data_IF_519579997997
#
_entry.id   IF_519579997997
#
_cell.length_a   1.000
_cell.length_b   1.000
_cell.length_c   1.000
_cell.angle_alpha   90.00
_cell.angle_beta   90.00
_cell.angle_gamma   90.00
#
_symmetry.space_group_name_H-M   'P 1'
#
loop_
_entity.id
_entity.type
_entity.pdbx_description
1 polymer ?
#
# COMPACT_ATOMS: atom_id res chain seq x y z
N UNK A 1 40.51 -40.70 39.35
CA UNK A 1 39.63 -41.34 39.46
C UNK A 1 39.02 -40.38 40.49
N UNK A 2 38.43 -39.42 39.19
CA UNK A 2 37.19 -38.89 39.25
C UNK A 2 35.78 -39.21 40.33
N UNK A 3 35.33 -37.83 40.36
CA UNK A 3 34.32 -37.59 40.19
C UNK A 3 33.56 -36.11 40.36
N UNK A 4 32.99 -35.82 39.02
CA UNK A 4 32.76 -34.43 38.77
C UNK A 4 31.41 -34.43 39.23
N UNK A 5 30.91 -32.63 39.68
CA UNK A 5 29.50 -31.89 40.05
C UNK A 5 30.29 -30.46 39.88
N UNK A 6 29.49 -30.23 38.87
CA UNK A 6 29.58 -28.89 38.91
C UNK A 6 28.00 -28.23 38.33
N UNK A 7 27.11 -27.82 39.13
CA UNK A 7 26.16 -26.99 38.95
C UNK A 7 26.32 -25.73 38.00
N UNK A 8 26.35 -25.47 36.73
CA UNK A 8 25.86 -24.07 36.14
C UNK A 8 24.84 -23.44 36.32
N UNK A 9 24.29 -22.71 37.10
CA UNK A 9 23.52 -21.87 37.25
C UNK A 9 23.51 -20.44 35.29
N UNK A 10 22.68 -20.78 34.60
CA UNK A 10 22.37 -20.11 33.25
C UNK A 10 21.80 -18.78 33.82
N UNK A 11 22.45 -17.62 34.14
CA UNK A 11 21.89 -16.29 34.49
C UNK A 11 21.44 -15.51 33.30
N UNK A 12 20.29 -15.55 32.38
CA UNK A 12 20.11 -14.53 31.12
C UNK A 12 20.16 -13.60 31.68
N UNK A 13 21.06 -12.86 30.48
CA UNK A 13 21.47 -11.36 30.81
C UNK A 13 20.07 -10.36 29.83
N UNK A 14 19.11 -10.16 30.46
CA UNK A 14 18.26 -8.98 29.29
C UNK A 14 19.23 -8.10 29.00
N UNK A 15 18.99 -8.15 28.01
CA UNK A 15 19.60 -6.74 26.90
C UNK A 15 19.04 -5.52 27.22
N UNK A 16 18.79 -4.60 27.45
CA UNK A 16 17.65 -3.14 27.94
C UNK A 16 17.90 -2.93 26.14
N UNK A 17 16.94 -2.63 25.67
CA UNK A 17 16.59 -2.05 24.62
C UNK A 17 17.51 -0.55 24.81
N UNK A 18 18.55 -0.11 23.91
CA UNK A 18 19.00 1.18 23.55
C UNK A 18 17.51 2.19 23.74
N UNK A 19 17.61 3.22 24.33
CA UNK A 19 16.95 4.65 24.49
C UNK A 19 17.42 5.38 23.44
N UNK A 20 16.52 5.72 22.09
CA UNK A 20 16.74 6.01 20.93
C UNK A 20 17.43 7.48 20.74
N UNK A 21 18.40 7.74 20.97
CA UNK A 21 19.08 9.48 21.05
C UNK A 21 18.00 10.00 19.65
N UNK A 22 17.47 11.02 20.55
CA UNK A 22 16.64 12.46 19.65
C UNK A 22 17.72 12.53 18.38
N UNK A 23 17.35 12.41 17.28
CA UNK A 23 17.58 12.45 15.85
C UNK A 23 17.52 14.08 15.77
N UNK A 24 18.41 14.83 15.54
CA UNK A 24 18.13 16.17 14.85
C UNK A 24 17.09 16.17 13.77
N UNK A 25 15.74 16.49 13.78
CA UNK A 25 14.96 17.17 12.91
C UNK A 25 15.40 17.59 11.32
N UNK A 26 15.69 16.54 10.39
CA UNK A 26 15.75 16.58 9.33
C UNK A 26 14.70 17.32 8.95
N UNK A 27 14.37 18.66 8.41
CA UNK A 27 13.36 19.74 8.03
C UNK A 27 12.99 18.71 6.57
N UNK A 28 12.35 18.09 5.91
CA UNK A 28 12.20 17.33 4.89
C UNK A 28 11.39 18.74 4.38
N UNK A 29 11.69 19.66 3.57
CA UNK A 29 10.93 20.67 2.48
C UNK A 29 10.67 20.09 1.22
N UNK A 30 9.69 18.98 1.22
CA UNK A 30 8.52 18.95 0.28
C UNK A 30 7.99 20.06 -0.11
N UNK A 31 8.53 20.88 -0.85
CA UNK A 31 7.37 21.77 -1.13
C UNK A 31 6.98 22.05 -2.54
N UNK A 32 5.93 21.71 -2.45
CA UNK A 32 5.20 21.24 -2.98
C UNK A 32 4.39 22.68 -4.11
N UNK A 33 5.11 23.00 -5.25
CA UNK A 33 4.58 24.12 -5.79
C UNK A 33 3.39 23.46 -6.41
N UNK A 34 2.35 24.36 -6.71
CA UNK A 34 0.62 23.84 -7.21
C UNK A 34 1.72 23.74 -8.88
N UNK A 35 1.65 23.13 -9.65
CA UNK A 35 1.34 23.41 -11.29
C UNK A 35 0.06 24.24 -11.60
N UNK A 36 0.09 24.83 -12.42
CA UNK A 36 -0.65 25.98 -13.30
C UNK A 36 -1.26 24.77 -14.25
N UNK A 37 -2.57 25.12 -14.70
CA UNK A 37 -3.18 24.28 -15.71
C UNK A 37 -4.44 23.11 -15.72
N UNK A 38 -4.11 22.21 -14.92
CA UNK A 38 -5.02 21.63 -14.67
C UNK A 38 -6.00 21.42 -13.48
N UNK A 39 -7.44 21.40 -13.31
CA UNK A 39 -8.73 21.99 -12.37
C UNK A 39 -8.38 20.84 -11.64
N UNK A 40 -7.70 19.74 -11.74
CA UNK A 40 -7.88 18.73 -10.84
C UNK A 40 -5.83 18.35 -10.53
N UNK A 41 -5.71 17.51 -9.44
CA UNK A 41 -4.53 16.98 -9.32
C UNK A 41 -4.34 16.03 -8.23
N UNK A 42 -3.89 15.05 -8.49
CA UNK A 42 -3.80 14.02 -6.93
C UNK A 42 -3.14 14.13 -5.41
N UNK A 43 -2.15 15.36 -5.99
CA UNK A 43 -1.24 16.40 -4.87
C UNK A 43 -2.20 16.11 -3.82
N UNK A 44 -3.47 17.13 -4.16
CA UNK A 44 -4.32 17.08 -2.78
C UNK A 44 -4.46 15.96 -2.22
N UNK A 45 -4.89 14.68 -2.66
CA UNK A 45 -4.70 13.89 -1.79
C UNK A 45 -4.07 12.97 -1.09
N UNK A 46 -2.87 13.08 -1.51
CA UNK A 46 -1.27 12.61 -0.81
C UNK A 46 -1.39 14.19 0.18
N UNK A 47 -1.44 14.99 -0.16
CA UNK A 47 -1.42 16.00 1.00
C UNK A 47 -2.69 16.02 2.27
N UNK A 48 -3.71 15.56 1.75
CA UNK A 48 -4.82 14.96 3.01
C UNK A 48 -4.34 13.70 3.54
N UNK A 49 -3.81 13.02 3.04
CA UNK A 49 -3.61 11.74 3.94
C UNK A 49 -2.31 12.14 4.77
N UNK A 50 -1.19 12.95 4.31
CA UNK A 50 -0.79 13.16 5.26
C UNK A 50 -0.65 13.84 6.27
N UNK A 51 -1.41 14.91 6.46
CA UNK A 51 -1.99 15.53 7.23
C UNK A 51 -3.00 15.03 8.33
N UNK A 52 -3.99 14.25 7.59
CA UNK A 52 -4.44 13.42 8.39
C UNK A 52 -3.75 12.78 9.28
N UNK A 53 -2.77 11.81 8.63
CA UNK A 53 -2.25 10.77 9.23
C UNK A 53 -1.10 11.45 10.23
N UNK A 54 -0.72 12.33 9.96
CA UNK A 54 0.43 13.44 11.14
C UNK A 54 -0.68 13.91 12.18
N UNK A 55 -1.95 14.17 11.91
CA UNK A 55 -2.48 14.25 13.01
C UNK A 55 -2.76 13.10 13.66
N UNK A 56 -3.82 12.25 13.54
CA UNK A 56 -4.02 11.05 13.98
C UNK A 56 -2.74 10.01 14.84
N UNK A 57 -1.15 10.50 14.71
CA UNK A 57 -0.15 10.03 14.71
C UNK A 57 0.44 10.61 15.99
N UNK A 58 -0.08 12.03 16.82
CA UNK A 58 0.17 12.90 17.57
C UNK A 58 1.97 13.22 16.88
N UNK A 59 1.57 14.09 15.63
CA UNK A 59 2.69 14.11 14.94
C UNK A 59 4.30 13.12 14.49
N UNK A 60 4.38 11.65 14.72
CA UNK A 60 5.16 11.08 14.61
C UNK A 60 5.23 10.77 13.27
N UNK A 61 4.80 10.91 12.37
CA UNK A 61 4.73 10.45 10.79
C UNK A 61 6.55 11.25 10.40
N UNK A 62 7.08 10.14 10.24
CA UNK A 62 8.73 10.32 10.16
C UNK A 62 9.17 10.10 8.41
N UNK A 63 9.98 10.86 7.78
CA UNK A 63 10.14 9.98 6.53
C UNK A 63 10.93 8.63 6.59
N UNK A 64 10.49 7.79 5.72
CA UNK A 64 11.16 6.29 5.83
C UNK A 64 12.63 6.45 5.31
N UNK A 65 13.17 5.35 5.31
CA UNK A 65 14.72 4.82 4.71
C UNK A 65 14.95 5.16 3.51
N UNK A 66 13.41 5.06 2.90
CA UNK A 66 13.73 5.08 1.45
C UNK A 66 13.33 6.22 0.39
N UNK A 67 13.47 7.02 0.98
CA UNK A 67 12.65 8.68 0.63
C UNK A 67 14.34 9.32 0.22
N UNK A 68 15.27 9.02 1.19
CA UNK A 68 16.92 8.84 0.54
C UNK A 68 17.08 8.49 -0.96
N UNK A 69 16.59 7.25 -1.76
CA UNK A 69 16.45 6.77 -2.81
C UNK A 69 15.50 6.53 -3.80
N UNK A 70 14.39 6.87 -3.42
CA UNK A 70 13.23 7.26 -4.21
C UNK A 70 12.41 8.62 -3.42
N UNK A 71 12.85 9.90 -4.91
CA UNK A 71 11.90 10.97 -4.27
C UNK A 71 11.53 11.35 -5.62
N UNK A 72 12.33 11.67 -6.60
CA UNK A 72 11.90 12.29 -8.11
C UNK A 72 12.51 10.79 -8.83
N UNK A 73 12.29 11.06 -9.91
CA UNK A 73 12.73 10.34 -10.93
C UNK A 73 11.43 10.88 -12.55
N UNK A 74 12.56 11.36 -13.83
CA UNK A 74 12.32 11.42 -14.71
C UNK A 74 11.83 10.33 -15.61
N UNK A 75 11.11 10.67 -16.47
CA UNK A 75 10.74 9.32 -17.59
C UNK A 75 11.43 10.10 -18.85
N UNK A 76 11.83 8.44 -19.30
CA UNK A 76 13.02 8.50 -20.66
C UNK A 76 12.62 9.22 -21.16
N UNK A 77 11.05 10.24 -21.41
CA UNK A 77 10.71 11.26 -22.35
C UNK A 77 10.97 12.45 -21.95
N UNK A 78 11.90 12.67 -21.14
CA UNK A 78 12.37 13.91 -20.39
C UNK A 78 11.15 14.67 -19.90
N UNK A 79 10.10 14.52 -19.61
CA UNK A 79 8.57 15.68 -19.65
C UNK A 79 7.56 15.08 -19.06
N UNK A 80 7.87 13.71 -18.46
CA UNK A 80 7.03 12.98 -17.71
C UNK A 80 7.66 13.28 -16.47
N UNK A 81 7.21 13.36 -15.29
CA UNK A 81 7.70 13.39 -14.00
C UNK A 81 7.04 12.24 -12.68
N UNK A 82 7.42 11.97 -11.93
CA UNK A 82 6.77 10.55 -11.13
C UNK A 82 8.01 11.24 -9.97
N UNK A 83 7.27 11.78 -8.86
CA UNK A 83 7.15 11.76 -7.79
C UNK A 83 6.60 11.01 -6.95
N UNK A 84 7.81 10.56 -5.40
CA UNK A 84 7.63 9.56 -4.84
C UNK A 84 8.19 10.14 -3.25
N UNK A 85 7.07 9.93 -2.21
CA UNK A 85 7.13 10.03 -1.06
C UNK A 85 7.08 8.76 0.23
N UNK A 86 7.95 8.47 0.82
CA UNK A 86 7.74 7.12 1.71
C UNK A 86 8.06 8.02 3.13
N UNK A 87 7.03 7.60 4.54
CA UNK A 87 6.86 7.92 5.57
C UNK A 87 6.41 6.42 6.56
N UNK A 88 6.95 6.43 7.67
CA UNK A 88 6.33 5.29 8.45
C UNK A 88 5.95 5.86 10.10
N UNK A 89 5.39 5.21 11.14
CA UNK A 89 4.83 5.89 11.81
C UNK A 89 4.79 4.50 13.15
N UNK A 90 4.34 4.80 14.17
CA UNK A 90 4.60 3.38 15.41
C UNK A 90 3.53 1.91 14.52
N UNK A 91 2.60 2.03 14.40
CA UNK A 91 1.67 1.13 13.45
C UNK A 91 1.81 1.40 12.07
N UNK A 92 2.80 1.80 11.65
CA UNK A 92 2.93 2.23 10.07
C UNK A 92 3.96 1.76 9.57
N UNK A 93 4.43 0.62 8.95
CA UNK A 93 5.41 0.03 8.89
C UNK A 93 5.85 1.01 7.48
N UNK A 94 4.95 1.01 6.41
CA UNK A 94 4.94 2.23 5.26
C UNK A 94 4.12 2.73 4.68
N UNK A 95 3.73 3.98 4.96
CA UNK A 95 2.95 4.52 4.11
C UNK A 95 3.99 5.54 2.95
N UNK A 96 3.45 5.16 1.73
CA UNK A 96 3.86 5.68 0.43
C UNK A 96 3.29 6.02 -0.47
N UNK A 97 3.35 7.17 -1.51
CA UNK A 97 3.12 7.58 -2.37
C UNK A 97 4.11 7.51 -3.93
N UNK A 98 3.34 7.10 -5.09
CA UNK A 98 3.80 7.46 -6.23
C UNK A 98 2.51 8.13 -6.81
N UNK A 99 3.06 9.57 -7.81
CA UNK A 99 2.44 10.48 -8.00
C UNK A 99 2.90 10.46 -9.76
N UNK A 100 2.23 10.40 -10.63
CA UNK A 100 2.98 10.72 -12.18
C UNK A 100 1.92 12.15 -12.32
N UNK A 101 2.29 13.38 -13.07
CA UNK A 101 1.46 14.31 -13.98
C UNK A 101 2.51 14.26 -15.76
N UNK A 102 2.04 13.73 -16.30
CA UNK A 102 2.35 14.19 -17.94
C UNK A 102 1.88 15.01 -18.36
N UNK A 103 2.41 15.91 -19.45
CA UNK A 103 2.40 17.08 -20.20
C UNK A 103 0.95 16.68 -20.85
N UNK A 104 0.37 15.69 -21.30
CA UNK A 104 -0.82 15.13 -22.25
C UNK A 104 -2.13 14.94 -21.58
N UNK A 105 -1.94 15.31 -20.05
CA UNK A 105 -3.40 15.14 -19.02
C UNK A 105 -3.38 13.95 -18.19
N UNK A 106 -2.39 12.91 -18.31
CA UNK A 106 -2.33 11.51 -18.01
C UNK A 106 -2.09 12.40 -16.24
N UNK A 107 -2.77 11.93 -15.06
CA UNK A 107 -2.41 11.56 -13.95
C UNK A 107 -2.47 10.32 -13.36
N UNK A 108 -1.44 10.07 -12.75
CA UNK A 108 -1.41 8.77 -11.57
C UNK A 108 -1.60 9.13 -10.27
N UNK A 109 -1.95 8.52 -9.44
CA UNK A 109 -2.00 8.19 -7.61
C UNK A 109 -1.76 6.92 -7.29
N UNK A 110 -0.93 6.48 -6.74
CA UNK A 110 -0.04 5.02 -6.26
C UNK A 110 -0.07 5.52 -4.73
N UNK A 111 -1.09 5.44 -3.62
CA UNK A 111 -1.13 5.49 -1.84
C UNK A 111 -1.17 4.10 -1.85
N UNK A 112 -0.29 3.70 -0.36
CA UNK A 112 -0.60 3.20 0.07
C UNK A 112 -0.24 3.12 1.67
N UNK A 113 -1.10 2.25 2.41
CA UNK A 113 -0.39 2.49 3.68
C UNK A 113 -0.27 1.20 4.01
N UNK A 114 0.69 0.26 4.25
CA UNK A 114 0.96 -0.95 5.11
C UNK A 114 1.34 -1.28 6.76
N UNK A 115 0.69 -1.62 7.24
CA UNK A 115 0.89 -1.69 8.63
C UNK A 115 2.44 -2.26 9.18
N UNK A 116 2.70 -2.47 10.75
CA UNK A 116 3.55 -3.23 10.80
C UNK A 116 2.32 -4.51 11.34
N UNK A 117 3.26 -5.57 11.56
CA UNK A 117 2.84 -7.35 11.53
C UNK A 117 2.10 -7.42 12.74
N UNK A 118 2.84 -6.33 13.94
CA UNK A 118 1.74 -5.99 15.60
C UNK A 118 0.27 -5.95 14.82
N UNK A 119 0.04 -5.06 13.97
CA UNK A 119 -1.40 -4.74 13.81
C UNK A 119 -2.28 -5.14 12.50
N UNK A 120 -3.13 -5.93 12.79
CA UNK A 120 -3.47 -6.87 11.37
C UNK A 120 -4.66 -5.69 10.63
N UNK A 121 -4.24 -4.54 10.44
CA UNK A 121 -5.32 -3.64 10.06
C UNK A 121 -5.58 -4.15 8.13
N UNK A 122 -6.12 -3.44 7.82
CA UNK A 122 -6.48 -3.88 6.15
C UNK A 122 -5.52 -2.78 5.47
N UNK A 123 -4.64 -2.95 4.18
CA UNK A 123 -4.13 -2.12 3.67
C UNK A 123 -4.84 -1.23 3.03
N UNK A 124 -4.72 0.22 3.19
CA UNK A 124 -5.05 1.32 2.38
C UNK A 124 -4.38 1.14 1.03
N UNK A 125 -5.35 1.25 0.18
CA UNK A 125 -5.08 0.95 -1.10
C UNK A 125 -6.10 2.20 -1.93
N UNK A 126 -4.78 3.17 -2.37
CA UNK A 126 -5.62 3.88 -3.73
C UNK A 126 -4.59 3.95 -5.33
N UNK A 127 -5.41 3.30 -6.19
CA UNK A 127 -4.60 3.32 -6.73
C UNK A 127 -5.55 3.46 -8.24
N UNK A 128 -5.37 5.22 -8.93
CA UNK A 128 -6.11 5.69 -9.40
C UNK A 128 -5.09 6.17 -10.34
N UNK A 129 -5.81 6.46 -12.27
CA UNK A 129 -5.23 6.32 -12.98
C UNK A 129 -6.24 7.49 -14.30
N UNK A 130 -5.62 8.39 -14.39
CA UNK A 130 -6.80 9.92 -15.16
C UNK A 130 -5.94 9.99 -16.73
N UNK A 131 -6.56 9.54 -17.78
CA UNK A 131 -6.51 9.91 -19.18
C UNK A 131 -7.66 11.21 -19.57
N UNK A 132 -7.22 11.81 -20.46
CA UNK A 132 -8.02 12.92 -21.43
C UNK A 132 -9.84 12.12 -21.29
N UNK A 133 -9.90 11.17 -21.79
CA UNK A 133 -11.25 10.41 -21.82
C UNK A 133 -11.51 9.72 -20.74
N UNK A 134 -11.05 8.79 -19.85
CA UNK A 134 -11.25 8.08 -18.79
C UNK A 134 -10.50 8.14 -17.26
N UNK A 135 -10.97 7.90 -16.56
CA UNK A 135 -10.74 7.59 -14.98
C UNK A 135 -10.87 6.03 -15.27
N UNK A 136 -9.84 5.18 -14.00
CA UNK A 136 -9.79 3.56 -14.02
C UNK A 136 -9.36 4.13 -12.04
N UNK A 137 -10.24 3.92 -11.35
CA UNK A 137 -9.92 4.00 -9.91
C UNK A 137 -10.19 2.81 -9.55
N UNK A 138 -9.13 2.50 -8.28
CA UNK A 138 -9.42 1.07 -7.37
C UNK A 138 -8.93 2.31 -5.71
N UNK A 139 -10.55 2.12 -5.24
CA UNK A 139 -10.02 2.30 -3.84
C UNK A 139 -10.23 1.68 -2.98
N UNK A 140 -9.75 0.99 -1.51
CA UNK A 140 -10.25 -0.26 -1.07
C UNK A 140 -8.98 0.02 0.39
N UNK A 141 -9.82 -0.64 1.42
CA UNK A 141 -9.13 -1.18 2.54
C UNK A 141 -8.46 -2.58 2.53
N UNK A 142 -7.76 -2.96 1.49
CA UNK A 142 -7.89 -4.14 0.90
C UNK A 142 -7.35 -4.91 2.00
N UNK A 143 -8.52 -6.30 2.34
CA UNK A 143 -8.09 -7.06 4.07
C UNK A 143 -6.83 -7.94 3.56
N UNK A 144 -6.14 -7.88 5.22
CA UNK A 144 -4.42 -8.93 5.16
C UNK A 144 -5.34 -10.13 5.32
N UNK A 145 -6.44 -10.13 5.60
CA UNK A 145 -6.73 -11.71 5.98
C UNK A 145 -7.86 -12.55 4.77
N UNK A 146 -8.32 -13.26 4.78
CA UNK A 146 -9.54 -13.80 3.67
C UNK A 146 -10.72 -13.36 4.24
N UNK A 147 -11.89 -12.80 3.56
CA UNK A 147 -12.65 -12.04 4.04
C UNK A 147 -14.26 -13.15 3.04
N UNK A 148 -13.73 -13.94 2.35
CA UNK A 148 -14.43 -15.32 2.00
C UNK A 148 -14.63 -16.29 3.20
N UNK A 149 -13.59 -16.50 3.50
CA UNK A 149 -13.49 -18.13 4.72
C UNK A 149 -13.21 -17.29 5.90
N UNK A 150 -12.74 -16.17 6.44
CA UNK A 150 -12.88 -15.55 7.66
C UNK A 150 -13.94 -14.95 7.90
N UNK A 151 -14.82 -15.09 8.76
CA UNK A 151 -15.90 -14.56 9.22
C UNK A 151 -15.59 -13.21 10.19
N UNK A 152 -14.68 -13.87 10.77
CA UNK A 152 -14.49 -12.70 12.18
C UNK A 152 -13.66 -11.72 11.63
N UNK A 153 -12.49 -11.94 10.71
CA UNK A 153 -11.71 -10.45 10.17
C UNK A 153 -12.55 -9.58 9.66
N UNK A 154 -13.70 -9.82 8.85
CA UNK A 154 -14.29 -9.53 7.96
C UNK A 154 -15.46 -8.57 9.11
N UNK A 155 -15.84 -9.38 9.70
CA UNK A 155 -16.75 -8.76 10.62
C UNK A 155 -16.35 -7.60 11.60
N UNK A 156 -14.72 -7.71 11.97
CA UNK A 156 -13.90 -7.04 12.89
C UNK A 156 -13.83 -5.93 12.11
N UNK A 157 -13.65 -5.55 10.78
CA UNK A 157 -13.01 -4.64 10.27
C UNK A 157 -14.00 -3.88 8.77
N UNK A 158 -14.88 -4.65 8.64
CA UNK A 158 -16.10 -4.30 7.41
C UNK A 158 -17.39 -4.17 7.85
N UNK A 159 -18.06 -4.97 8.87
CA UNK A 159 -19.54 -4.79 9.54
C UNK A 159 -19.54 -3.12 9.62
N UNK A 160 -19.40 -2.34 10.42
CA UNK A 160 -19.10 -1.00 10.34
C UNK A 160 -19.25 -0.15 8.89
N UNK A 161 -18.05 -0.32 8.32
CA UNK A 161 -17.69 0.24 6.86
C UNK A 161 -18.87 -0.39 6.26
N UNK A 162 -19.52 -1.36 5.68
CA UNK A 162 -20.60 -1.49 4.91
C UNK A 162 -21.52 -0.04 4.16
N UNK A 163 -22.22 0.72 5.14
CA UNK A 163 -22.62 2.15 4.66
C UNK A 163 -21.86 3.08 3.99
N UNK A 164 -20.73 2.65 4.26
CA UNK A 164 -19.65 3.84 3.64
C UNK A 164 -19.33 3.12 2.33
N UNK A 165 -19.42 2.33 2.15
CA UNK A 165 -19.35 1.38 0.41
C UNK A 165 -20.93 1.87 0.09
N UNK A 166 -21.84 1.31 0.30
CA UNK A 166 -22.87 1.32 -0.11
C UNK A 166 -23.65 3.01 -1.05
N UNK A 167 -22.75 4.03 0.37
CA UNK A 167 -22.68 5.29 -0.39
C UNK A 167 -21.85 5.50 -1.97
N UNK A 168 -21.06 5.09 -2.00
CA UNK A 168 -20.44 5.29 -2.71
C UNK A 168 -20.43 4.25 -3.92
N UNK A 169 -20.63 3.09 -3.41
CA UNK A 169 -21.22 2.15 -4.94
C UNK A 169 -22.20 2.91 -5.85
N UNK A 170 -23.18 3.68 -5.36
CA UNK A 170 -24.90 4.32 -5.73
C UNK A 170 -24.00 5.85 -6.67
N UNK A 171 -22.70 6.40 -5.92
CA UNK A 171 -22.09 7.32 -6.73
C UNK A 171 -20.74 7.21 -7.92
N UNK A 172 -20.56 6.19 -7.98
CA UNK A 172 -19.29 5.50 -8.68
C UNK A 172 -19.54 4.34 -8.78
N UNK A 173 -20.30 4.00 -10.45
CA UNK A 173 -20.60 3.00 -10.73
C UNK A 173 -19.68 1.78 -10.84
N UNK A 174 -20.04 0.21 -10.86
CA UNK A 174 -18.82 -0.61 -11.02
C UNK A 174 -18.47 -0.69 -12.51
N UNK A 175 -16.74 -0.84 -12.10
CA UNK A 175 -16.34 -0.67 -13.15
C UNK A 175 -15.51 -1.42 -14.39
N UNK A 176 -16.91 -2.52 -14.83
CA UNK A 176 -17.05 -3.76 -15.01
C UNK A 176 -16.05 -4.87 -14.45
N UNK A 177 -16.04 -6.16 -15.21
CA UNK A 177 -14.67 -7.38 -15.08
C UNK A 177 -13.71 -6.77 -14.65
N UNK A 178 -13.73 -7.74 -13.23
CA UNK A 178 -12.25 -7.64 -12.94
C UNK A 178 -11.65 -9.12 -13.14
N UNK A 179 -10.38 -8.82 -12.76
CA UNK A 179 -9.92 -10.59 -12.88
C UNK A 179 -10.23 -11.31 -11.55
N UNK A 180 -10.54 -12.20 -11.45
CA UNK A 180 -11.02 -13.24 -10.81
C UNK A 180 -10.12 -13.88 -9.19
N UNK A 181 -8.74 -12.98 -9.56
CA UNK A 181 -7.72 -13.59 -8.53
C UNK A 181 -7.35 -12.18 -8.17
N UNK A 182 -8.05 -11.11 -8.49
CA UNK A 182 -7.90 -9.91 -8.06
C UNK A 182 -8.62 -9.64 -6.69
N UNK A 183 -10.04 -10.50 -7.16
CA UNK A 183 -10.93 -10.33 -5.99
C UNK A 183 -10.63 -11.21 -4.49
N UNK A 184 -9.55 -11.42 -4.47
CA UNK A 184 -9.25 -12.32 -3.67
C UNK A 184 -8.11 -11.66 -2.63
N UNK A 185 -8.17 -10.44 -3.32
CA UNK A 185 -7.47 -8.80 -2.27
C UNK A 185 -8.66 -7.71 -2.22
N UNK A 186 -9.61 -8.02 -2.71
CA UNK A 186 -10.54 -6.83 -2.31
C UNK A 186 -11.10 -7.35 -1.25
N UNK A 187 -11.82 -6.11 -0.65
CA UNK A 187 -12.76 -5.98 0.35
C UNK A 187 -14.41 -6.08 0.45
N UNK A 188 -15.05 -6.28 0.89
CA UNK A 188 -16.50 -5.42 0.89
C UNK A 188 -17.07 -4.40 -0.02
N UNK A 189 -16.19 -3.20 0.51
CA UNK A 189 -16.13 -2.06 0.23
C UNK A 189 -15.57 -1.35 -0.93
N UNK A 190 -14.73 -2.35 -1.75
CA UNK A 190 -13.90 -1.74 -2.67
C UNK A 190 -14.40 -0.80 -3.92
N UNK A 191 -14.44 0.02 -4.00
CA UNK A 191 -14.91 1.14 -5.19
C UNK A 191 -13.62 0.70 -6.42
N UNK A 192 -14.41 -0.03 -6.99
CA UNK A 192 -14.05 -0.34 -8.25
C UNK A 192 -14.94 0.39 -9.65
N UNK A 193 -14.08 1.40 -10.19
CA UNK A 193 -14.95 2.17 -11.29
C UNK A 193 -14.18 2.76 -12.54
N UNK A 194 -14.89 3.18 -13.04
CA UNK A 194 -14.17 3.46 -14.68
C UNK A 194 -15.47 4.80 -15.18
N UNK A 195 -14.91 5.82 -14.67
CA UNK A 195 -15.69 7.06 -15.83
C UNK A 195 -15.34 7.96 -16.27
N UNK A 196 -15.84 8.84 -17.39
CA UNK A 196 -15.18 9.84 -18.33
C UNK A 196 -14.61 10.93 -17.10
N UNK A 197 -13.92 12.15 -17.39
CA UNK A 197 -13.52 13.11 -16.61
C UNK A 197 -14.39 13.76 -16.36
N UNK A 198 -14.98 14.73 -15.53
CA UNK A 198 -15.65 15.56 -15.06
C UNK A 198 -15.58 16.07 -13.90
N UNK A 199 -15.70 17.60 -13.44
CA UNK A 199 -15.46 18.28 -12.01
C UNK A 199 -15.99 17.40 -11.15
N UNK A 200 -17.47 17.32 -11.61
CA UNK A 200 -17.85 16.12 -10.04
C UNK A 200 -17.80 14.89 -9.95
N UNK A 201 -16.94 14.29 -10.72
CA UNK A 201 -16.79 12.99 -10.54
C UNK A 201 -15.25 13.03 -10.20
N UNK A 202 -14.53 14.05 -10.00
CA UNK A 202 -13.06 14.10 -9.73
C UNK A 202 -13.60 14.81 -7.66
N UNK A 203 -14.59 15.26 -7.81
CA UNK A 203 -15.20 16.06 -6.51
C UNK A 203 -15.70 14.63 -5.60
N UNK A 204 -16.23 13.74 -6.25
CA UNK A 204 -16.81 12.34 -5.37
C UNK A 204 -15.91 11.91 -4.82
N UNK A 205 -14.95 11.63 -6.43
CA UNK A 205 -13.56 10.70 -5.96
C UNK A 205 -13.08 11.15 -4.71
N UNK A 206 -13.02 12.73 -5.05
CA UNK A 206 -12.10 13.08 -3.28
C UNK A 206 -12.63 12.57 -2.43
N UNK A 207 -13.93 13.01 -1.88
CA UNK A 207 -15.09 12.54 -1.11
C UNK A 207 -14.67 11.12 -0.96
N UNK A 208 -14.91 10.23 -1.67
CA UNK A 208 -14.95 8.80 -0.85
C UNK A 208 -13.35 8.54 -0.56
N UNK A 209 -12.35 9.02 -1.13
CA UNK A 209 -10.98 8.89 -0.81
C UNK A 209 -10.68 9.41 0.38
N UNK A 210 -11.28 10.78 1.27
CA UNK A 210 -11.33 11.38 2.51
C UNK A 210 -11.93 10.54 3.55
N UNK A 211 -12.95 9.62 2.83
CA UNK A 211 -13.90 9.58 4.00
C UNK A 211 -13.42 8.12 3.93
N UNK A 212 -12.73 7.32 2.92
CA UNK A 212 -12.40 5.67 2.97
C UNK A 212 -10.85 5.76 3.96
N UNK A 213 -10.15 6.81 3.72
CA UNK A 213 -9.29 7.35 4.81
C UNK A 213 -9.10 7.60 6.19
N UNK A 214 -10.80 8.14 6.50
CA UNK A 214 -10.38 8.37 7.62
C UNK A 214 -11.19 7.23 7.97
N UNK A 215 -11.80 6.42 7.64
CA UNK A 215 -12.20 4.96 8.09
C UNK A 215 -11.11 4.06 8.43
N UNK A 216 -9.81 4.09 7.43
CA UNK A 216 -8.49 3.28 8.05
C UNK A 216 -8.50 3.55 9.09
N UNK A 217 -7.97 5.41 9.54
CA UNK A 217 -7.58 5.48 9.94
C UNK A 217 -8.21 5.40 12.00
N UNK A 218 -9.37 5.28 11.61
CA UNK A 218 -10.36 5.07 13.06
C UNK A 218 -10.17 3.79 13.32
N UNK A 219 -9.71 2.83 11.92
CA UNK A 219 -9.88 0.94 12.38
C UNK A 219 -7.73 1.39 12.73
N UNK A 220 -7.31 2.41 12.62
CA UNK A 220 -5.87 2.26 13.30
C UNK A 220 -5.66 2.98 14.72
N UNK A 221 -6.38 3.48 14.98
CA UNK A 221 -6.82 3.85 16.27
C UNK A 221 -7.54 2.96 17.34
N UNK A 222 -8.24 2.16 16.89
CA UNK A 222 -8.58 1.17 17.57
C UNK A 222 -8.06 -0.14 17.37
N UNK A 223 -7.48 -0.65 16.62
CA UNK A 223 -6.50 -1.61 16.85
C UNK A 223 -5.80 -1.81 17.61
N UNK A 224 -5.30 -2.61 18.61
CA UNK A 224 -4.63 -2.94 19.44
C UNK A 224 -3.32 -4.26 18.88
N UNK A 225 -2.53 -3.81 20.00
CA UNK A 225 -1.04 -4.49 19.34
C UNK A 225 -1.15 -5.89 19.71
N UNK A 226 -0.82 -6.96 18.72
CA UNK A 226 -0.96 -8.36 19.08
C UNK A 226 0.47 -8.51 19.50
N UNK A 227 0.15 -9.30 20.53
CA UNK A 227 1.90 -10.14 21.14
C UNK A 227 1.77 -11.49 21.09
N UNK A 228 0.96 -12.41 20.53
CA UNK A 228 1.48 -13.60 20.22
C UNK A 228 2.26 -13.29 18.75
N UNK A 229 2.75 -14.20 18.96
CA UNK A 229 4.27 -14.42 17.92
C UNK A 229 3.51 -14.98 16.53
N UNK A 230 2.70 -16.07 17.21
CA UNK A 230 2.04 -17.28 16.18
C UNK A 230 1.20 -16.27 15.33
N UNK A 231 0.05 -15.33 15.28
CA UNK A 231 -0.26 -14.42 14.71
C UNK A 231 0.25 -13.46 13.93
N UNK A 232 1.23 -12.90 15.15
CA UNK A 232 2.39 -11.74 14.26
C UNK A 232 2.88 -12.51 12.97
N UNK A 233 3.28 -13.37 13.67
CA UNK A 233 4.26 -14.11 12.16
C UNK A 233 2.54 -14.64 10.64
N UNK A 234 1.61 -15.08 11.07
CA UNK A 234 0.51 -14.96 10.01
C UNK A 234 0.17 -13.46 9.63
N UNK A 235 -0.01 -12.51 10.30
CA UNK A 235 -0.02 -11.25 9.60
C UNK A 235 1.10 -11.09 8.97
N UNK A 236 2.09 -11.15 9.24
CA UNK A 236 3.37 -11.11 8.65
C UNK A 236 3.63 -11.81 7.08
N UNK A 237 2.93 -12.91 7.12
CA UNK A 237 3.17 -13.97 5.69
C UNK A 237 1.86 -13.39 4.87
N UNK A 238 0.34 -13.37 5.29
CA UNK A 238 -0.65 -12.43 4.91
C UNK A 238 0.13 -10.84 3.82
N UNK A 239 0.66 -9.89 4.41
CA UNK A 239 1.00 -9.06 3.88
C UNK A 239 2.24 -9.50 3.25
N UNK A 240 3.17 -10.16 3.44
CA UNK A 240 4.12 -10.85 1.99
C UNK A 240 3.40 -11.28 0.91
N UNK A 241 2.23 -12.15 1.00
CA UNK A 241 1.52 -12.67 -0.20
C UNK A 241 1.13 -11.66 -0.97
N UNK A 242 0.66 -10.61 -0.18
CA UNK A 242 -0.34 -9.49 -1.10
C UNK A 242 0.85 -8.82 -1.89
N UNK A 243 1.81 -8.69 -1.05
CA UNK A 243 3.42 -7.89 -1.77
C UNK A 243 3.51 -8.67 -2.84
N UNK A 244 3.80 -9.72 -2.55
CA UNK A 244 4.34 -10.84 -4.09
C UNK A 244 3.41 -10.80 -4.89
N UNK A 245 1.75 -10.84 -5.09
CA UNK A 245 0.78 -10.57 -5.51
C UNK A 245 0.83 -9.30 -6.24
N UNK A 246 0.94 -8.18 -5.55
CA UNK A 246 0.98 -7.04 -6.60
C UNK A 246 1.95 -6.76 -7.07
N UNK A 247 3.66 -7.08 -7.00
CA UNK A 247 4.70 -6.88 -7.49
C UNK A 247 4.87 -7.39 -8.52
N UNK A 248 4.28 -8.45 -8.72
CA UNK A 248 4.29 -9.93 -10.09
C UNK A 248 3.36 -9.70 -10.75
N UNK A 249 1.64 -8.91 -10.92
CA UNK A 249 0.78 -8.77 -11.58
C UNK A 249 -0.18 -7.53 -11.58
N UNK A 250 0.46 -5.98 -10.70
CA UNK A 250 0.08 -4.85 -11.08
C UNK A 250 -0.40 -4.19 -11.90
N UNK A 251 -1.38 -3.92 -12.53
CA UNK A 251 -1.94 -3.10 -14.00
C UNK A 251 -0.86 -1.97 -14.22
N UNK A 252 -0.50 -1.59 -13.20
CA UNK A 252 0.27 -0.60 -13.60
C UNK A 252 1.75 -0.37 -14.12
N UNK A 253 2.27 -2.16 -14.18
CA UNK A 253 3.82 -2.49 -14.08
C UNK A 253 3.95 -1.96 -15.85
N UNK A 254 3.26 -2.42 -16.65
CA UNK A 254 3.45 -1.79 -18.04
C UNK A 254 3.47 -0.63 -18.28
N UNK A 255 2.91 0.74 -17.58
CA UNK A 255 2.70 2.07 -17.66
C UNK A 255 4.65 2.66 -16.89
N UNK A 256 4.62 1.99 -16.23
CA UNK A 256 6.26 2.55 -15.23
C UNK A 256 7.17 1.50 -16.19
N UNK A 257 7.18 0.28 -16.96
CA UNK A 257 8.10 -0.20 -18.06
C UNK A 257 8.35 0.63 -19.25
N UNK A 258 7.18 1.38 -19.55
CA UNK A 258 7.06 2.30 -20.64
C UNK A 258 7.80 3.84 -20.24
N UNK A 259 7.37 4.22 -19.05
CA UNK A 259 8.24 5.42 -18.73
C UNK A 259 9.41 5.53 -18.10
N UNK A 260 9.88 4.39 -17.36
CA UNK A 260 11.34 4.28 -16.72
C UNK A 260 12.36 3.38 -17.28
N UNK A 261 11.82 2.63 -18.28
CA UNK A 261 12.14 1.31 -18.61
C UNK A 261 12.13 0.28 -17.98
N UNK A 262 13.20 -1.06 -18.33
CA UNK A 262 12.65 -2.44 -17.40
C UNK A 262 12.96 -2.61 -16.21
N UNK A 263 14.47 -2.13 -16.44
CA UNK A 263 15.42 -2.54 -15.15
C UNK A 263 15.14 -1.60 -14.02
N UNK A 264 14.83 -0.36 -13.80
CA UNK A 264 14.37 0.64 -13.22
C UNK A 264 12.90 0.60 -12.71
N UNK A 265 11.88 0.32 -13.82
CA UNK A 265 10.35 -0.23 -13.35
C UNK A 265 10.63 -1.27 -11.99
N UNK A 266 11.16 -1.92 -12.73
CA UNK A 266 11.19 -3.15 -11.78
C UNK A 266 12.03 -3.02 -10.29
N UNK A 267 12.68 -1.95 -10.17
CA UNK A 267 13.63 -1.64 -8.83
C UNK A 267 12.47 -0.60 -8.14
N UNK A 268 11.75 0.06 -8.63
CA UNK A 268 10.89 0.92 -8.03
C UNK A 268 9.20 0.14 -7.60
N UNK A 269 9.12 -1.39 -8.75
CA UNK A 269 7.86 -1.89 -7.90
C UNK A 269 8.15 -2.33 -6.78
N UNK A 270 9.43 -2.93 -6.92
CA UNK A 270 9.84 -4.35 -5.44
C UNK A 270 10.52 -3.22 -4.43
N UNK A 271 11.25 -2.27 -4.70
CA UNK A 271 12.00 -1.97 -3.54
C UNK A 271 11.20 -0.35 -3.10
N UNK A 272 9.96 0.15 -3.64
CA UNK A 272 9.55 1.22 -3.52
C UNK A 272 8.04 0.70 -3.30
N UNK A 273 7.40 0.48 -4.14
CA UNK A 273 5.60 0.54 -4.19
C UNK A 273 5.31 -0.65 -3.27
N UNK A 274 6.06 -1.71 -3.69
CA UNK A 274 5.88 -2.79 -2.37
C UNK A 274 7.45 -3.42 -1.71
N UNK A 275 7.83 -2.69 -1.32
CA UNK A 275 8.99 -2.83 -0.48
C UNK A 275 8.46 -3.77 0.97
N UNK A 276 9.17 -4.56 1.24
CA UNK A 276 8.35 -5.97 1.97
C UNK A 276 8.64 -6.93 1.19
N UNK A 277 8.23 -7.54 0.12
CA UNK A 277 8.67 -8.09 -0.73
C UNK A 277 9.68 -9.45 -0.90
N UNK A 278 10.73 -8.77 -0.36
CA UNK A 278 12.33 -9.20 -0.28
C UNK A 278 12.39 -9.57 1.26
N UNK A 279 12.08 -8.68 2.00
CA UNK A 279 12.46 -8.48 3.33
C UNK A 279 11.45 -9.25 4.58
N UNK A 280 9.86 -9.31 3.97
CA UNK A 280 9.17 -10.03 4.90
C UNK A 280 8.78 -11.56 4.73
N UNK A 281 9.63 -11.90 3.62
CA UNK A 281 9.45 -13.44 3.91
C UNK A 281 10.64 -14.08 2.63
N UNK A 282 10.45 -15.23 3.06
CA UNK A 282 11.20 -15.92 1.89
C UNK A 282 10.19 -16.66 0.85
N UNK A 283 9.13 -16.83 0.92
CA UNK A 283 8.19 -17.76 -0.15
C UNK A 283 8.01 -16.88 -1.88
N UNK A 284 8.40 -17.40 -2.59
CA UNK A 284 8.19 -17.02 -3.60
C UNK A 284 6.73 -16.77 -4.35
N UNK A 285 6.52 -16.01 -5.92
CA UNK A 285 5.01 -16.02 -6.27
C UNK A 285 4.49 -17.29 -6.28
N UNK A 286 5.17 -18.13 -6.99
CA UNK A 286 4.79 -19.77 -7.30
C UNK A 286 4.31 -20.27 -5.88
N UNK A 287 5.05 -19.97 -5.01
CA UNK A 287 4.62 -20.70 -3.34
C UNK A 287 3.49 -20.24 -2.98
N UNK A 288 2.86 -18.86 -3.59
CA UNK A 288 2.10 -18.47 -2.94
C UNK A 288 0.67 -18.92 -3.93
N UNK A 289 0.93 -18.92 -5.32
CA UNK A 289 0.44 -18.94 -6.51
C UNK A 289 0.57 -19.98 -7.26
N UNK A 290 0.74 -21.10 -7.61
CA UNK A 290 1.26 -22.09 -7.78
C UNK A 290 0.43 -22.77 -9.10
N UNK A 291 -0.90 -22.32 -9.24
CA UNK A 291 -2.00 -21.71 -10.65
C UNK A 291 -0.92 -21.30 -11.62
N UNK A 292 -0.20 -20.45 -11.43
CA UNK A 292 0.35 -19.57 -12.73
C UNK A 292 1.91 -20.00 -12.79
N UNK A 293 2.06 -21.43 -12.26
CA UNK A 293 3.38 -22.32 -12.94
C UNK A 293 3.24 -22.45 -14.10
N UNK A 294 4.08 -22.59 -14.93
CA UNK A 294 4.48 -23.12 -16.43
C UNK A 294 5.09 -24.73 -16.21
N UNK A 295 5.00 -25.70 -17.66
CA UNK A 295 5.80 -26.43 -17.70
C UNK A 295 7.72 -26.19 -17.05
N UNK A 296 7.92 -25.75 -17.52
CA UNK A 296 9.12 -25.15 -17.40
C UNK A 296 9.41 -24.31 -16.37
N UNK A 297 8.63 -24.24 -15.06
CA UNK A 297 9.04 -23.69 -13.63
C UNK A 297 8.63 -22.10 -14.10
N UNK A 298 8.72 -21.39 -15.29
CA UNK A 298 8.65 -19.96 -15.06
C UNK A 298 7.06 -19.40 -14.81
N UNK A 299 7.02 -18.28 -14.40
CA UNK A 299 5.67 -17.61 -13.53
C UNK A 299 4.94 -17.38 -15.41
N UNK A 300 3.40 -17.76 -15.58
CA UNK A 300 2.81 -17.66 -16.33
C UNK A 300 2.22 -15.88 -16.75
N UNK A 301 3.00 -15.40 -17.61
CA UNK A 301 2.35 -13.54 -17.63
C UNK A 301 1.27 -13.63 -17.65
N UNK A 302 0.36 -13.92 -17.85
CA UNK A 302 -0.93 -13.77 -18.22
C UNK A 302 -1.36 -12.92 -16.52
N UNK A 303 -2.48 -12.06 -16.58
CA UNK A 303 -2.43 -11.61 -15.52
C UNK A 303 -3.72 -12.37 -14.78
N UNK A 304 -4.67 -13.33 -15.70
CA UNK A 304 -5.42 -14.03 -15.11
C UNK A 304 -5.33 -14.75 -15.83
N UNK A 305 -5.55 -16.29 -15.46
CA UNK A 305 -5.47 -17.28 -15.62
C UNK A 305 -6.97 -18.70 -15.54
N UNK A 306 -7.88 -17.29 -15.17
CA UNK A 306 -9.18 -17.96 -14.72
C UNK A 306 -9.96 -17.58 -16.26
#
# INVERSE_FOLDING_TARGET
MESLSSSSSFSATVIPHPLLLRTKNLRCFCSMKAPSSSAFSYQKFIQFALDETKHSTSDYLIPSSLQKDFSTLKAMDGKTELRMCSFQAPKIRLLRSLSIEATDGMQVLDLAVFPEAEFDLPIFCANFFTSANTNIVVLDLNPLHDVIGETRYKEKYYKSLIPLGLKYAELLPWGGKLTSESLKFFSPIVIWTKFSSSQEKHNILFSAFTEYYKGWLGLMDQTEEETDVTQISLNREAQHRYLAWRSQKDPGYHLLKRLLGETLAKDVVKRFLFNGVEELGNKSFLDYFPEYAREDGSINEKRSII
#
